data_IF_763504993218
#
_entry.id   IF_763504993218
#
_cell.length_a   1.000
_cell.length_b   1.000
_cell.length_c   1.000
_cell.angle_alpha   90.00
_cell.angle_beta   90.00
_cell.angle_gamma   90.00
#
_symmetry.space_group_name_H-M   'P 1'
#
loop_
_entity.id
_entity.type
_entity.pdbx_description
1 polymer ?
#
# COMPACT_ATOMS: atom_id res chain seq x y z
N UNK A 1 16.14 5.97 7.24
CA UNK A 1 14.39 6.28 7.08
C UNK A 1 14.90 7.57 6.68
N UNK A 2 15.62 8.81 6.25
CA UNK A 2 15.88 9.82 5.63
C UNK A 2 15.75 9.35 3.77
N UNK A 3 16.24 8.26 3.16
CA UNK A 3 16.20 8.05 2.12
C UNK A 3 14.79 7.31 1.71
N UNK A 4 13.89 6.94 2.90
CA UNK A 4 12.39 6.62 2.28
C UNK A 4 11.59 7.93 2.28
N UNK A 5 11.99 9.17 2.74
CA UNK A 5 11.54 10.53 3.00
C UNK A 5 11.68 11.10 1.71
N UNK A 6 12.88 11.01 1.09
CA UNK A 6 13.05 11.85 0.18
C UNK A 6 12.74 11.07 -1.36
N UNK A 7 12.65 9.82 -1.06
CA UNK A 7 11.11 9.11 -2.04
C UNK A 7 10.06 8.91 -2.27
N UNK A 8 9.64 9.06 -0.21
CA UNK A 8 8.03 9.69 -0.89
C UNK A 8 7.50 10.92 -0.94
N UNK A 9 8.56 11.70 -0.32
CA UNK A 9 8.45 13.27 -1.36
C UNK A 9 8.72 12.78 -2.91
N UNK A 10 9.42 12.21 -3.68
CA UNK A 10 9.73 12.45 -4.79
C UNK A 10 8.43 12.07 -5.70
N UNK A 11 8.30 10.75 -5.29
CA UNK A 11 6.57 10.10 -5.57
C UNK A 11 5.10 10.66 -5.24
N UNK A 12 4.89 11.61 -3.94
CA UNK A 12 3.99 12.13 -3.65
C UNK A 12 3.97 13.38 -3.12
N UNK A 13 4.08 14.27 -3.89
CA UNK A 13 4.64 15.32 -3.49
C UNK A 13 3.18 16.47 -2.73
N UNK A 14 1.85 16.06 -3.15
CA UNK A 14 1.05 16.51 -2.48
C UNK A 14 0.54 16.11 -1.34
N UNK A 15 0.89 14.73 -1.18
CA UNK A 15 0.36 13.78 0.00
C UNK A 15 1.58 13.12 0.72
N UNK A 16 2.67 13.31 0.89
CA UNK A 16 4.23 12.73 1.49
C UNK A 16 3.97 13.75 3.29
N UNK A 17 3.36 14.65 2.98
CA UNK A 17 3.53 15.28 4.19
C UNK A 17 2.76 14.35 5.34
N UNK A 18 1.21 13.60 5.22
CA UNK A 18 0.32 13.21 6.16
C UNK A 18 0.90 11.59 5.37
N UNK A 19 1.55 11.13 4.83
CA UNK A 19 2.20 9.96 4.73
C UNK A 19 3.38 9.61 5.87
N UNK A 20 4.31 10.35 6.07
CA UNK A 20 5.65 10.77 6.26
C UNK A 20 4.58 10.75 8.40
N UNK A 21 3.73 11.42 8.34
CA UNK A 21 2.93 11.49 9.67
C UNK A 21 2.61 10.51 10.55
N UNK A 22 1.70 9.36 9.61
CA UNK A 22 1.79 8.00 9.77
C UNK A 22 2.61 7.06 9.72
N UNK A 23 3.83 7.20 8.97
CA UNK A 23 5.00 6.29 9.45
C UNK A 23 5.34 6.98 10.89
N UNK A 24 5.65 8.17 10.79
CA UNK A 24 6.26 8.19 12.13
C UNK A 24 5.74 8.71 13.62
N UNK A 25 4.01 8.20 13.42
CA UNK A 25 3.26 7.63 14.54
C UNK A 25 3.31 5.90 14.41
N UNK A 26 3.55 5.21 13.83
CA UNK A 26 4.24 3.69 14.19
C UNK A 26 5.81 4.03 14.82
N UNK A 27 6.58 4.81 14.86
CA UNK A 27 7.37 4.77 15.97
C UNK A 27 6.63 4.73 17.55
N UNK A 28 5.52 4.90 17.59
CA UNK A 28 5.06 4.87 19.15
C UNK A 28 4.77 3.88 19.63
N UNK A 29 4.48 2.95 18.78
CA UNK A 29 4.27 1.47 18.54
C UNK A 29 5.33 -0.10 18.29
N UNK A 30 6.36 0.74 17.65
CA UNK A 30 7.34 -0.20 17.23
C UNK A 30 8.83 0.91 17.36
N UNK A 31 9.82 -0.19 17.56
CA UNK A 31 10.98 -0.14 18.05
C UNK A 31 11.40 0.70 16.78
N UNK A 32 12.52 1.72 17.45
CA UNK A 32 13.13 2.88 15.64
C UNK A 32 13.68 1.98 14.97
N UNK A 33 14.52 0.81 15.54
CA UNK A 33 15.45 0.16 14.85
C UNK A 33 14.44 -0.87 13.37
N UNK A 34 13.53 -1.52 13.62
CA UNK A 34 12.37 -2.25 13.25
C UNK A 34 11.91 -1.05 12.30
N UNK A 35 11.06 -0.27 12.57
CA UNK A 35 10.75 0.71 11.64
C UNK A 35 12.33 1.23 10.87
N UNK A 36 13.41 1.44 11.01
CA UNK A 36 14.31 1.68 10.13
C UNK A 36 14.50 0.57 9.08
N UNK A 37 14.68 -0.78 9.41
CA UNK A 37 14.93 -1.70 8.48
C UNK A 37 13.47 -2.05 7.44
N UNK A 38 12.36 -1.53 8.40
CA UNK A 38 10.81 -1.38 7.19
C UNK A 38 10.82 -0.70 6.62
N UNK A 39 11.58 0.73 6.61
CA UNK A 39 11.36 1.44 5.71
C UNK A 39 12.61 1.44 4.78
N UNK A 40 14.17 0.77 4.92
CA UNK A 40 14.65 0.37 4.03
C UNK A 40 14.20 -0.46 3.14
N UNK A 41 13.44 -1.66 3.51
CA UNK A 41 12.67 -2.94 3.04
C UNK A 41 11.79 -2.29 1.82
N UNK A 42 10.77 -1.28 2.34
CA UNK A 42 9.92 -0.42 1.54
C UNK A 42 10.32 0.12 0.18
N UNK A 43 12.05 0.69 0.60
CA UNK A 43 12.93 1.23 -0.82
C UNK A 43 12.84 -0.09 -2.08
N UNK A 44 13.61 -1.20 -1.35
CA UNK A 44 13.82 -2.22 -2.22
C UNK A 44 12.55 -2.86 -3.12
N UNK A 45 12.17 -2.69 -2.76
CA UNK A 45 10.63 -3.10 -2.50
C UNK A 45 9.69 -2.28 -3.78
N UNK A 46 10.10 -0.89 -3.77
CA UNK A 46 9.68 -0.08 -4.57
C UNK A 46 8.00 0.15 -3.34
N UNK A 47 7.78 -0.80 -2.82
CA UNK A 47 6.35 -0.26 -1.91
C UNK A 47 6.25 0.94 -1.08
N UNK A 48 6.72 2.04 -1.11
CA UNK A 48 6.65 3.63 -0.64
C UNK A 48 5.23 3.91 -0.27
N UNK A 49 4.77 3.43 0.69
CA UNK A 49 3.33 3.97 1.41
C UNK A 49 3.53 3.55 2.92
N UNK A 50 2.43 4.54 4.14
CA UNK A 50 2.35 3.91 4.86
C UNK A 50 2.13 2.66 5.34
N UNK A 51 1.00 2.35 4.21
CA UNK A 51 0.51 1.08 4.79
C UNK A 51 0.98 0.14 4.38
N UNK A 52 2.64 -0.45 3.15
CA UNK A 52 3.36 -0.80 2.66
C UNK A 52 4.22 -1.24 4.19
N UNK A 53 4.25 0.10 4.92
CA UNK A 53 5.63 0.27 6.32
C UNK A 53 5.10 -0.46 7.44
N UNK A 54 3.51 -0.11 7.69
CA UNK A 54 2.66 -0.92 8.48
C UNK A 54 3.01 -2.48 8.42
N UNK A 55 2.84 -3.20 7.10
CA UNK A 55 2.58 -4.42 6.96
C UNK A 55 3.65 -5.06 7.17
N UNK A 56 4.83 -4.24 7.22
CA UNK A 56 6.12 -4.83 6.65
C UNK A 56 6.68 -4.78 8.23
N UNK A 57 6.15 -3.71 9.43
CA UNK A 57 6.17 -3.76 10.48
C UNK A 57 5.44 -5.22 11.40
N UNK A 58 4.17 -4.84 11.23
CA UNK A 58 3.53 -6.03 11.82
C UNK A 58 3.77 -7.83 11.12
N UNK A 59 4.13 -7.83 10.21
CA UNK A 59 4.42 -9.14 9.41
C UNK A 59 5.57 -9.72 10.08
N UNK A 60 6.55 -8.84 10.81
CA UNK A 60 8.00 -8.87 11.34
C UNK A 60 9.31 -9.28 9.80
N UNK A 61 8.17 -8.62 8.31
CA UNK A 61 8.70 -9.07 7.29
C UNK A 61 10.76 -8.27 6.85
N UNK A 62 11.18 -7.44 8.23
CA UNK A 62 11.73 -7.05 8.01
C UNK A 62 13.57 -7.42 8.39
N UNK A 63 13.43 -8.54 8.73
CA UNK A 63 14.21 -9.52 8.92
C UNK A 63 14.47 -10.79 8.05
N UNK A 64 13.01 -11.60 7.40
CA UNK A 64 13.43 -12.16 6.35
C UNK A 64 13.78 -11.82 5.07
N UNK A 65 14.47 -12.47 4.45
CA UNK A 65 14.94 -12.28 2.67
C UNK A 65 13.84 -13.08 2.35
N UNK A 66 12.76 -13.58 2.39
CA UNK A 66 12.15 -14.47 1.62
C UNK A 66 10.83 -13.80 0.91
N UNK A 67 11.25 -13.78 -0.09
CA UNK A 67 10.45 -12.68 -1.27
C UNK A 67 9.39 -13.09 -2.03
N UNK A 68 8.24 -14.22 -0.83
CA UNK A 68 7.36 -14.97 -1.21
C UNK A 68 5.65 -13.54 -1.48
N UNK A 69 6.14 -12.63 -2.59
CA UNK A 69 5.28 -11.46 -2.76
C UNK A 69 4.32 -11.99 -2.59
N UNK A 70 3.44 -11.46 -1.10
CA UNK A 70 2.00 -11.25 -1.18
C UNK A 70 1.46 -10.21 -1.60
N UNK A 71 1.31 -10.47 -3.11
CA UNK A 71 0.31 -9.48 -3.69
C UNK A 71 -1.07 -9.19 -3.32
N UNK A 72 -1.30 -8.55 -2.36
CA UNK A 72 -2.82 -8.05 -1.96
C UNK A 72 -3.26 -8.31 -3.43
N UNK A 73 -4.27 -9.33 -3.54
CA UNK A 73 -5.48 -8.82 -4.18
C UNK A 73 -6.11 -7.76 -3.90
N UNK A 74 -6.00 -6.65 -4.82
CA UNK A 74 -6.70 -5.54 -4.18
C UNK A 74 -7.97 -6.35 -5.03
N UNK A 75 -9.44 -6.59 -4.24
CA UNK A 75 -10.47 -6.63 -4.59
C UNK A 75 -10.86 -5.81 -5.48
N UNK A 76 -10.53 -5.71 -6.85
CA UNK A 76 -11.29 -4.96 -7.15
C UNK A 76 -12.42 -6.19 -7.90
N UNK A 77 -13.33 -5.43 -7.75
CA UNK A 77 -14.73 -6.50 -8.21
C UNK A 77 -14.53 -6.72 -9.61
N UNK A 78 -13.84 -7.74 -10.26
CA UNK A 78 -13.65 -8.44 -11.32
C UNK A 78 -15.66 -8.58 -11.80
N UNK A 79 -16.29 -7.21 -11.98
CA UNK A 79 -17.76 -7.27 -11.92
C UNK A 79 -17.69 -7.54 -13.88
N UNK A 80 -18.01 -8.94 -14.25
CA UNK A 80 -18.38 -9.49 -15.25
C UNK A 80 -18.97 -8.05 -16.22
N UNK A 81 -17.97 -7.31 -16.89
CA UNK A 81 -19.05 -6.37 -17.56
C UNK A 81 -19.51 -6.60 -18.64
N UNK A 82 -20.13 -7.93 -19.13
CA UNK A 82 -21.63 -8.10 -19.78
C UNK A 82 -22.79 -7.97 -18.98
N UNK A 83 -22.34 -8.02 -17.61
CA UNK A 83 -23.96 -7.44 -17.08
C UNK A 83 -24.47 -6.04 -17.05
N UNK A 84 -23.22 -5.24 -17.89
CA UNK A 84 -24.09 -4.00 -18.26
C UNK A 84 -24.81 -4.12 -19.45
N UNK A 85 -24.66 -5.18 -20.37
CA UNK A 85 -25.00 -5.24 -21.44
C UNK A 85 -25.91 -5.57 -21.29
N UNK A 86 -26.62 -6.54 -20.09
CA UNK A 86 -28.29 -6.77 -20.34
C UNK A 86 -28.81 -5.88 -19.39
N UNK A 87 -28.23 -4.47 -18.88
CA UNK A 87 -28.99 -3.41 -18.56
C UNK A 87 -29.43 -2.26 -19.76
N UNK A 88 -28.47 -2.51 -20.70
CA UNK A 88 -28.40 -1.48 -21.30
C UNK A 88 -29.49 -2.01 -22.32
N UNK A 89 -29.39 -3.49 -22.56
CA UNK A 89 -30.34 -4.14 -23.94
C UNK A 89 -32.13 -4.28 -23.14
N UNK A 90 -32.32 -3.27 -23.68
CA UNK A 90 -34.03 -2.88 -23.79
C UNK A 90 -35.45 -3.62 -23.20
N UNK A 91 -34.97 -4.56 -22.21
CA UNK A 91 -36.24 -5.09 -21.70
C UNK A 91 -36.37 -4.58 -20.28
N UNK A 92 -36.66 -3.74 -20.24
CA UNK A 92 -36.94 -3.14 -18.81
C UNK A 92 -38.64 -2.78 -18.85
N UNK A 93 -39.55 -3.33 -17.70
CA UNK A 93 -40.65 -3.20 -17.84
C UNK A 93 -41.65 -2.00 -17.84
N UNK A 94 -40.87 -0.77 -17.81
CA UNK A 94 -41.30 0.28 -18.12
C UNK A 94 -41.10 1.11 -19.63
N UNK A 95 -42.03 0.18 -20.04
CA UNK A 95 -41.84 0.69 -21.79
C UNK A 95 -43.89 1.00 -21.64
#
# INVERSE_FOLDING_TARGET
MLDFLNHLEKAFPQSWRRSIQGVLSLGQSFDPDVLNKACERAIVFGAISYRSVKRICENGLYVSSDTRGSTVTGSGFANDLSIYDRLAGGEGPWK
#
